data_IF_934580598218
#
_entry.id   IF_934580598218
#
_cell.length_a   1.000
_cell.length_b   1.000
_cell.length_c   1.000
_cell.angle_alpha   90.00
_cell.angle_beta   90.00
_cell.angle_gamma   90.00
#
_symmetry.space_group_name_H-M   'P 1'
#
loop_
_entity.id
_entity.type
_entity.pdbx_description
1 polymer ?
#
# COMPACT_ATOMS: atom_id res chain seq x y z
N UNK A 1 -2.48 -0.57 -26.93
CA UNK A 1 -2.23 -1.62 -25.41
C UNK A 1 -2.97 -2.26 -24.60
N UNK A 2 -3.20 -0.70 -23.86
CA UNK A 2 -3.87 -0.91 -22.70
C UNK A 2 -5.32 -1.02 -22.72
N UNK A 3 -6.25 -0.51 -23.98
CA UNK A 3 -7.30 -0.45 -24.24
C UNK A 3 -8.08 -1.83 -24.37
N UNK A 4 -7.17 -2.33 -25.22
CA UNK A 4 -7.34 -3.49 -25.58
C UNK A 4 -7.51 -4.57 -24.40
N UNK A 5 -6.65 -5.01 -23.63
CA UNK A 5 -6.80 -5.31 -22.64
C UNK A 5 -7.80 -4.99 -21.38
N UNK A 6 -8.32 -3.76 -21.44
CA UNK A 6 -9.48 -3.95 -20.27
C UNK A 6 -10.58 -4.23 -20.90
N UNK A 7 -10.74 -4.28 -22.28
CA UNK A 7 -12.13 -5.06 -23.20
C UNK A 7 -12.35 -6.11 -22.44
N UNK A 8 -10.96 -6.64 -23.43
CA UNK A 8 -11.08 -8.32 -22.92
C UNK A 8 -11.15 -8.58 -21.61
N UNK A 9 -10.43 -7.88 -20.54
CA UNK A 9 -10.90 -8.67 -19.18
C UNK A 9 -12.45 -8.22 -18.65
N UNK A 10 -12.93 -6.96 -19.44
CA UNK A 10 -14.57 -7.07 -18.91
C UNK A 10 -15.27 -7.98 -19.81
N UNK A 11 -14.93 -7.82 -21.08
CA UNK A 11 -15.93 -9.23 -21.46
C UNK A 11 -15.59 -10.72 -20.87
N UNK A 12 -14.48 -10.92 -20.59
CA UNK A 12 -14.07 -11.92 -19.48
C UNK A 12 -14.42 -12.62 -18.39
N UNK A 13 -14.88 -11.32 -17.66
CA UNK A 13 -15.74 -11.12 -16.18
C UNK A 13 -16.94 -10.90 -16.43
N UNK A 14 -17.37 -10.48 -17.35
CA UNK A 14 -19.23 -10.77 -17.98
C UNK A 14 -19.54 -12.11 -18.10
N UNK A 15 -19.01 -12.66 -19.08
CA UNK A 15 -18.87 -14.33 -19.65
C UNK A 15 -18.77 -15.10 -18.11
N UNK A 16 -17.71 -14.97 -17.31
CA UNK A 16 -17.84 -15.35 -16.02
C UNK A 16 -19.20 -15.73 -15.22
N UNK A 17 -19.74 -14.15 -15.28
CA UNK A 17 -20.97 -13.65 -14.16
C UNK A 17 -22.05 -14.57 -14.86
N UNK A 18 -22.26 -14.82 -16.21
CA UNK A 18 -23.55 -15.09 -16.57
C UNK A 18 -23.76 -16.46 -16.54
N UNK A 19 -22.37 -16.94 -16.25
CA UNK A 19 -22.13 -18.52 -16.63
C UNK A 19 -22.44 -19.18 -15.12
N UNK A 20 -22.26 -18.15 -14.30
CA UNK A 20 -22.50 -18.88 -12.94
C UNK A 20 -23.43 -18.22 -12.05
N UNK A 21 -23.57 -17.36 -12.41
CA UNK A 21 -25.54 -17.03 -11.80
C UNK A 21 -26.50 -18.11 -11.29
N UNK A 22 -26.79 -19.06 -11.96
CA UNK A 22 -27.36 -20.06 -11.69
C UNK A 22 -27.14 -21.03 -10.89
N UNK A 23 -26.18 -21.02 -10.23
CA UNK A 23 -25.92 -22.13 -9.04
C UNK A 23 -25.54 -21.37 -7.78
N UNK A 24 -26.58 -20.78 -7.59
CA UNK A 24 -26.25 -19.81 -6.42
C UNK A 24 -26.87 -20.24 -4.99
N UNK A 25 -26.43 -20.48 -4.15
CA UNK A 25 -27.18 -21.44 -2.83
C UNK A 25 -26.86 -19.95 -1.63
N UNK A 26 -27.50 -19.85 -0.67
CA UNK A 26 -27.21 -19.11 0.32
C UNK A 26 -25.76 -19.27 0.80
N UNK A 27 -25.45 -20.63 1.40
CA UNK A 27 -24.25 -21.19 1.80
C UNK A 27 -23.21 -20.57 1.28
N UNK A 28 -23.53 -20.84 -0.38
CA UNK A 28 -21.94 -20.35 -1.36
C UNK A 28 -21.56 -18.73 -1.27
N UNK A 29 -22.91 -17.84 -0.65
CA UNK A 29 -22.87 -16.33 -0.84
C UNK A 29 -22.50 -16.33 0.70
N UNK A 30 -22.77 -17.48 1.38
CA UNK A 30 -22.44 -16.69 3.25
C UNK A 30 -20.51 -16.16 2.94
N UNK A 31 -20.24 -15.26 3.73
CA UNK A 31 -18.67 -15.27 4.05
C UNK A 31 -18.00 -16.32 4.76
N UNK A 32 -16.69 -17.01 4.40
CA UNK A 32 -16.01 -17.98 4.96
C UNK A 32 -15.70 -17.83 5.82
N UNK A 33 -16.05 -18.69 7.42
CA UNK A 33 -15.72 -18.22 8.39
C UNK A 33 -15.59 -19.86 8.95
N UNK A 34 -15.03 -21.12 8.18
CA UNK A 34 -14.55 -22.38 8.61
C UNK A 34 -16.56 -22.90 8.67
N UNK A 35 -17.16 -22.67 8.29
CA UNK A 35 -18.31 -22.66 9.16
C UNK A 35 -18.97 -21.90 9.70
N UNK A 36 -18.58 -20.90 11.14
CA UNK A 36 -19.38 -20.42 11.28
C UNK A 36 -19.61 -19.38 10.84
N UNK A 37 -20.82 -18.81 11.33
CA UNK A 37 -21.48 -17.53 11.35
C UNK A 37 -20.46 -16.36 11.20
N UNK A 38 -20.26 -15.69 10.04
CA UNK A 38 -19.31 -14.25 9.76
C UNK A 38 -19.40 -13.03 10.94
N UNK A 39 -17.93 -12.96 11.92
CA UNK A 39 -18.19 -11.82 12.57
C UNK A 39 -18.64 -10.59 11.75
N UNK A 40 -19.07 -9.65 12.55
CA UNK A 40 -18.78 -8.05 11.73
C UNK A 40 -17.48 -7.66 11.54
N UNK A 41 -17.17 -7.85 9.65
CA UNK A 41 -16.25 -7.08 9.13
C UNK A 41 -15.84 -5.62 9.12
N UNK A 42 -16.67 -5.27 9.97
CA UNK A 42 -16.65 -3.54 9.88
C UNK A 42 -16.07 -3.15 11.65
N UNK A 43 -15.96 -4.14 12.34
CA UNK A 43 -14.72 -3.87 13.21
C UNK A 43 -13.57 -3.12 12.82
N UNK A 44 -13.00 -2.00 13.74
CA UNK A 44 -11.56 -1.21 13.20
C UNK A 44 -10.64 -2.13 13.21
N UNK A 45 -10.14 -2.74 12.15
CA UNK A 45 -8.46 -3.53 12.56
C UNK A 45 -7.73 -2.69 13.22
N UNK A 46 -6.35 -3.23 13.36
CA UNK A 46 -5.70 -2.50 14.20
C UNK A 46 -4.68 -1.34 13.93
N UNK A 47 -4.83 -0.68 14.81
CA UNK A 47 -4.14 0.98 14.73
C UNK A 47 -2.50 0.88 13.63
N UNK A 48 -1.99 -0.36 14.37
CA UNK A 48 -0.56 -0.86 13.81
C UNK A 48 -0.52 -0.50 12.44
N UNK A 49 -1.17 -1.12 11.82
CA UNK A 49 -1.37 -1.43 10.51
C UNK A 49 -1.29 -0.34 9.88
N UNK A 50 -2.40 1.12 10.19
CA UNK A 50 -2.80 2.33 9.43
C UNK A 50 -0.95 3.06 9.88
N UNK A 51 -0.37 3.02 11.00
CA UNK A 51 0.88 3.40 11.45
C UNK A 51 2.10 3.27 10.08
N UNK A 52 2.06 1.82 9.81
CA UNK A 52 2.48 1.24 8.18
C UNK A 52 2.48 1.91 7.45
N UNK A 53 0.90 2.10 6.88
CA UNK A 53 1.08 2.62 5.55
C UNK A 53 1.01 4.12 5.62
N UNK A 54 0.91 4.77 6.98
CA UNK A 54 1.47 6.32 7.05
C UNK A 54 3.01 6.37 7.00
N UNK A 55 4.23 5.39 7.76
CA UNK A 55 5.18 5.34 7.31
C UNK A 55 5.62 5.24 5.80
N UNK A 56 4.84 4.05 5.21
CA UNK A 56 5.00 3.67 4.17
C UNK A 56 4.68 5.19 2.56
N UNK A 57 3.60 6.01 3.04
CA UNK A 57 3.36 7.14 2.80
C UNK A 57 4.22 8.08 2.42
N UNK A 58 4.71 8.22 3.80
CA UNK A 58 5.94 9.51 3.86
C UNK A 58 7.07 9.13 2.83
N UNK A 59 7.89 7.73 3.05
CA UNK A 59 8.32 7.20 2.54
C UNK A 59 8.69 7.09 0.99
N UNK A 60 7.15 6.84 0.75
CA UNK A 60 6.96 6.63 -0.78
C UNK A 60 7.38 8.62 -1.57
N UNK A 61 6.96 9.70 -0.74
CA UNK A 61 6.75 10.80 -0.49
C UNK A 61 8.10 11.20 -0.85
N UNK A 62 9.25 10.85 -0.20
CA UNK A 62 10.40 10.99 0.15
C UNK A 62 11.56 10.52 -1.06
N UNK A 63 11.12 9.08 -1.49
CA UNK A 63 12.00 8.75 -2.92
C UNK A 63 11.50 9.59 -4.03
N UNK A 64 10.26 9.87 -4.25
CA UNK A 64 9.68 10.96 -5.33
C UNK A 64 10.18 12.64 -5.44
N UNK A 65 10.45 13.16 -4.42
CA UNK A 65 11.62 14.19 -3.87
C UNK A 65 12.83 13.93 -4.28
N UNK A 66 13.23 12.91 -3.63
CA UNK A 66 15.18 12.41 -3.82
C UNK A 66 15.12 12.09 -5.22
N UNK A 67 14.90 11.70 -6.30
CA UNK A 67 14.90 11.03 -7.31
C UNK A 67 15.36 12.31 -8.04
N UNK A 68 14.61 13.01 -8.13
CA UNK A 68 15.01 14.22 -9.48
C UNK A 68 16.60 15.25 -9.14
N UNK A 69 17.02 15.16 -7.78
CA UNK A 69 18.08 15.48 -7.20
C UNK A 69 19.01 14.15 -7.55
N UNK A 70 18.95 13.23 -7.51
CA UNK A 70 20.04 12.18 -7.67
C UNK A 70 20.12 12.40 -9.31
N UNK A 71 19.26 12.86 -10.13
CA UNK A 71 19.77 13.25 -11.67
C UNK A 71 20.27 14.14 -11.87
N UNK A 72 20.08 15.43 -11.10
CA UNK A 72 20.66 16.49 -11.39
C UNK A 72 22.63 16.70 -10.73
N UNK A 73 22.85 15.61 -10.09
CA UNK A 73 24.04 15.75 -9.45
C UNK A 73 24.63 15.50 -10.92
N UNK A 74 24.82 15.45 -11.93
CA UNK A 74 25.87 15.12 -12.67
C UNK A 74 26.44 16.25 -13.33
N UNK A 75 26.18 17.38 -12.82
CA UNK A 75 27.01 18.53 -13.06
C UNK A 75 27.82 19.21 -11.69
N UNK A 76 27.85 18.43 -10.37
CA UNK A 76 28.64 19.01 -9.53
C UNK A 76 27.60 18.66 -8.36
N UNK A 77 28.16 19.13 -7.30
CA UNK A 77 27.75 19.24 -5.44
C UNK A 77 26.85 20.65 -5.78
N UNK A 78 25.91 20.80 -6.13
CA UNK A 78 24.70 22.12 -5.90
C UNK A 78 24.34 21.92 -4.90
N UNK A 79 23.67 22.85 -4.11
CA UNK A 79 22.74 23.62 -3.00
C UNK A 79 21.76 22.63 -2.89
N UNK A 80 21.00 22.47 -4.05
CA UNK A 80 19.93 21.40 -3.61
C UNK A 80 20.03 19.71 -3.15
N UNK A 81 21.41 19.00 -3.84
CA UNK A 81 22.27 18.17 -2.94
C UNK A 81 22.50 18.03 -1.55
N UNK A 82 22.83 19.48 -1.11
CA UNK A 82 22.96 19.64 0.09
C UNK A 82 21.64 19.46 1.31
N UNK A 83 20.98 20.39 0.41
CA UNK A 83 19.54 20.51 1.23
C UNK A 83 18.96 19.07 1.20
N UNK A 84 18.49 17.75 -0.22
CA UNK A 84 18.41 16.79 -0.13
C UNK A 84 19.14 15.91 1.05
N UNK A 85 20.43 15.76 1.37
CA UNK A 85 20.72 14.98 2.02
C UNK A 85 20.44 15.75 3.53
N UNK A 86 20.27 16.43 3.78
CA UNK A 86 19.93 17.04 5.14
C UNK A 86 18.33 16.95 5.60
N UNK A 87 17.43 16.78 3.76
CA UNK A 87 15.90 16.45 4.41
C UNK A 87 16.03 14.54 4.43
N UNK A 88 16.85 13.79 3.96
CA UNK A 88 17.09 12.71 4.18
C UNK A 88 17.84 12.18 5.48
N UNK A 89 18.69 13.46 6.09
CA UNK A 89 18.88 12.59 7.39
C UNK A 89 17.82 13.16 8.54
N UNK A 90 16.49 14.08 8.29
CA UNK A 90 15.83 14.44 9.36
C UNK A 90 14.81 13.30 9.21
N UNK A 91 14.67 13.02 8.25
CA UNK A 91 13.24 11.26 8.05
C UNK A 91 14.20 10.61 8.71
N UNK A 92 15.09 9.86 7.80
CA UNK A 92 15.58 9.28 8.57
C UNK A 92 16.11 8.84 10.26
N UNK A 93 16.44 9.84 11.02
CA UNK A 93 16.45 10.41 12.54
C UNK A 93 14.85 10.06 12.76
N UNK A 94 13.73 10.56 12.11
CA UNK A 94 12.28 10.73 12.64
C UNK A 94 11.99 9.00 12.40
N UNK A 95 12.13 7.72 11.65
CA UNK A 95 12.14 6.74 11.28
C UNK A 95 12.50 6.05 12.97
N UNK A 96 14.11 6.65 13.24
CA UNK A 96 14.79 5.79 14.10
C UNK A 96 14.46 5.87 15.42
N UNK A 97 13.70 6.86 15.61
CA UNK A 97 12.85 7.54 16.99
C UNK A 97 11.35 6.72 16.89
N UNK A 98 10.75 6.60 15.88
CA UNK A 98 9.88 5.71 15.67
C UNK A 98 10.00 4.56 16.03
N UNK A 99 11.01 3.56 15.65
CA UNK A 99 11.50 2.56 15.77
C UNK A 99 11.84 2.19 17.50
N UNK A 100 12.37 3.39 18.05
CA UNK A 100 12.57 2.61 19.21
C UNK A 100 11.55 3.02 20.32
N UNK A 101 10.42 3.84 19.56
CA UNK A 101 9.12 3.89 20.55
C UNK A 101 8.20 2.28 20.34
N UNK A 102 8.66 1.44 19.88
CA UNK A 102 8.18 -0.11 19.80
C UNK A 102 7.03 0.17 18.68
N UNK A 103 6.55 0.99 18.18
CA UNK A 103 5.63 1.48 17.21
C UNK A 103 5.32 0.16 16.03
N UNK A 104 6.57 -0.06 15.31
CA UNK A 104 7.02 -0.85 14.61
C UNK A 104 7.03 -1.90 15.07
N UNK A 105 7.55 -2.88 16.25
CA UNK A 105 7.85 -3.75 17.07
C UNK A 105 6.39 -4.66 16.81
N UNK A 106 6.80 -6.03 16.19
CA UNK A 106 5.57 -7.18 15.98
C UNK A 106 6.04 -8.05 17.28
N UNK A 107 5.13 -8.01 18.56
CA UNK A 107 5.07 -9.36 19.25
C UNK A 107 4.38 -10.28 18.57
N UNK A 108 4.83 -11.35 18.49
CA UNK A 108 4.47 -12.62 17.42
C UNK A 108 3.08 -12.86 18.12
#
# INVERSE_FOLDING_TARGET
MCTWCYHVSTLLLLLITTMTATYQSTEKLSAFECGFHSFDYRTPFSVRFSLLAVVFLVFDAEVALLMPLFLSSMAGMNFQMIAGGVFFLILWAGLIYEWFQGSLSWVI
#
